data_IF_013255685675
#
_entry.id   IF_013255685675
#
_cell.length_a   1.000
_cell.length_b   1.000
_cell.length_c   1.000
_cell.angle_alpha   90.00
_cell.angle_beta   90.00
_cell.angle_gamma   90.00
#
_symmetry.space_group_name_H-M   'P 1'
#
loop_
_entity.id
_entity.type
_entity.pdbx_description
1 polymer ?
#
# COMPACT_ATOMS: atom_id res chain seq x y z
N UNK A 1 -8.25 -18.37 -13.64
CA UNK A 1 -7.50 -16.60 -13.06
C UNK A 1 -7.35 -17.19 -11.59
N UNK A 2 -6.46 -16.62 -10.74
CA UNK A 2 -6.00 -16.76 -9.25
C UNK A 2 -6.59 -15.72 -8.67
N UNK A 3 -7.49 -14.31 -9.50
CA UNK A 3 -8.01 -13.95 -8.37
C UNK A 3 -9.98 -14.18 -8.57
N UNK A 4 -10.21 -15.35 -8.74
CA UNK A 4 -11.03 -15.59 -8.57
C UNK A 4 -11.69 -16.24 -7.23
N UNK A 5 -12.92 -15.65 -6.66
CA UNK A 5 -13.33 -15.50 -5.40
C UNK A 5 -14.65 -16.26 -5.48
N UNK A 6 -15.09 -16.67 -4.20
CA UNK A 6 -15.83 -17.40 -3.84
C UNK A 6 -17.45 -16.76 -3.82
N UNK A 7 -17.72 -15.32 -3.99
CA UNK A 7 -18.74 -14.81 -5.00
C UNK A 7 -18.71 -15.08 -5.87
N UNK A 8 -18.23 -14.95 -6.63
CA UNK A 8 -17.88 -15.39 -8.64
C UNK A 8 -18.39 -16.98 -8.57
N UNK A 9 -17.68 -17.54 -7.40
CA UNK A 9 -18.59 -19.43 -8.29
C UNK A 9 -19.98 -19.28 -7.60
N UNK A 10 -20.58 -18.48 -6.43
CA UNK A 10 -22.05 -18.43 -6.27
C UNK A 10 -22.58 -18.17 -6.96
N UNK A 11 -22.47 -17.13 -7.79
CA UNK A 11 -23.14 -16.04 -8.60
C UNK A 11 -23.27 -17.15 -10.18
N UNK A 12 -22.19 -17.29 -11.00
CA UNK A 12 -21.63 -18.66 -11.30
C UNK A 12 -23.14 -19.77 -11.34
N UNK A 13 -23.10 -20.15 -10.35
CA UNK A 13 -24.15 -21.06 -9.94
C UNK A 13 -25.67 -21.14 -9.90
N UNK A 14 -25.79 -20.07 -9.60
CA UNK A 14 -26.93 -18.97 -9.33
C UNK A 14 -27.43 -18.69 -11.06
N UNK A 15 -26.42 -18.24 -11.75
CA UNK A 15 -26.63 -17.92 -13.19
C UNK A 15 -26.87 -19.42 -14.11
N UNK A 16 -26.28 -20.65 -13.64
CA UNK A 16 -27.08 -21.86 -14.10
C UNK A 16 -27.96 -22.35 -14.23
N UNK A 17 -28.98 -21.67 -12.91
CA UNK A 17 -30.34 -22.16 -13.10
C UNK A 17 -31.15 -21.86 -14.38
N UNK A 18 -30.38 -20.98 -15.15
CA UNK A 18 -31.16 -20.68 -16.50
C UNK A 18 -30.01 -21.60 -17.48
N UNK A 19 -29.47 -22.34 -17.22
CA UNK A 19 -28.51 -22.94 -18.45
C UNK A 19 -28.07 -23.99 -18.40
N UNK A 20 -27.37 -24.38 -19.50
CA UNK A 20 -26.86 -26.15 -19.30
C UNK A 20 -25.93 -26.13 -18.77
N UNK A 21 -24.87 -24.87 -19.09
CA UNK A 21 -23.15 -24.66 -19.07
C UNK A 21 -23.20 -23.04 -18.49
N UNK A 22 -22.08 -22.85 -17.64
CA UNK A 22 -21.91 -21.15 -17.93
C UNK A 22 -20.28 -21.49 -18.03
N UNK A 23 -19.92 -20.20 -18.72
CA UNK A 23 -18.18 -20.00 -19.11
C UNK A 23 -18.46 -18.63 -18.32
N UNK A 24 -17.36 -18.52 -17.70
CA UNK A 24 -16.43 -17.19 -17.43
C UNK A 24 -15.30 -16.37 -18.50
N UNK A 25 -16.38 -14.94 -18.82
CA UNK A 25 -15.81 -14.05 -19.65
C UNK A 25 -15.33 -12.96 -18.73
N UNK A 26 -14.20 -12.30 -19.92
CA UNK A 26 -13.76 -10.22 -19.73
C UNK A 26 -14.36 -9.89 -20.91
N UNK A 27 -14.16 -8.79 -20.79
CA UNK A 27 -14.47 -7.91 -21.88
C UNK A 27 -12.86 -7.47 -22.51
N UNK A 28 -12.50 -7.76 -23.61
CA UNK A 28 -11.85 -7.18 -23.99
C UNK A 28 -11.55 -6.08 -25.08
N UNK A 29 -11.04 -5.02 -25.22
CA UNK A 29 -11.15 -3.92 -26.24
C UNK A 29 -9.50 -4.21 -27.05
N UNK A 30 -8.88 -5.30 -26.84
CA UNK A 30 -7.87 -6.00 -27.94
C UNK A 30 -8.33 -6.15 -29.48
N UNK A 31 -7.73 -5.61 -30.27
CA UNK A 31 -8.15 -5.38 -31.99
C UNK A 31 -7.60 -6.67 -32.34
N UNK A 32 -8.12 -7.29 -32.78
CA UNK A 32 -7.60 -9.27 -32.95
C UNK A 32 -7.44 -9.08 -34.73
N UNK A 33 -6.60 -10.09 -35.09
CA UNK A 33 -6.39 -10.33 -36.96
C UNK A 33 -6.40 -11.71 -36.82
N UNK A 34 -6.92 -12.02 -38.02
CA UNK A 34 -6.26 -13.57 -38.49
C UNK A 34 -5.04 -13.99 -38.78
N UNK A 35 -4.33 -14.81 -39.23
CA UNK A 35 -3.39 -14.67 -39.61
C UNK A 35 -2.97 -14.84 -41.24
N UNK A 36 -4.65 -14.36 -42.07
CA UNK A 36 -4.15 -13.57 -43.37
C UNK A 36 -4.62 -12.14 -43.25
N UNK A 37 -4.49 -11.32 -42.41
CA UNK A 37 -4.51 -10.40 -42.32
C UNK A 37 -5.48 -9.39 -42.32
N UNK A 38 -7.05 -10.12 -41.83
CA UNK A 38 -8.17 -9.47 -42.14
C UNK A 38 -8.46 -9.18 -40.22
N UNK A 39 -8.81 -8.26 -39.74
CA UNK A 39 -9.83 -7.51 -38.69
C UNK A 39 -10.48 -8.42 -38.43
N UNK A 40 -11.06 -8.82 -37.39
CA UNK A 40 -11.89 -10.09 -37.10
C UNK A 40 -12.64 -9.04 -36.18
N UNK A 41 -12.80 -8.22 -35.35
CA UNK A 41 -13.71 -7.51 -34.77
C UNK A 41 -14.37 -6.04 -34.82
N UNK A 42 -12.87 -6.04 -35.93
CA UNK A 42 -13.87 -4.19 -36.14
C UNK A 42 -13.27 -3.87 -37.39
N UNK A 43 -13.71 -2.52 -38.52
CA UNK A 43 -13.72 -2.04 -39.67
C UNK A 43 -12.34 -1.41 -39.41
N UNK A 44 -11.13 -1.90 -40.28
CA UNK A 44 -9.98 -0.96 -40.67
C UNK A 44 -9.88 0.29 -41.31
N UNK A 45 -11.33 0.16 -42.43
CA UNK A 45 -11.68 1.58 -42.54
C UNK A 45 -12.16 2.40 -41.82
N UNK A 46 -12.43 2.58 -41.02
CA UNK A 46 -13.30 3.19 -39.83
C UNK A 46 -12.81 3.22 -38.76
N UNK A 47 -11.40 2.37 -38.60
CA UNK A 47 -10.97 2.05 -36.52
C UNK A 47 -11.25 3.02 -36.37
N UNK A 48 -12.23 2.23 -35.03
CA UNK A 48 -12.09 3.62 -33.64
C UNK A 48 -10.58 3.81 -32.63
N UNK A 49 -11.01 4.71 -32.21
CA UNK A 49 -9.77 4.56 -30.81
C UNK A 49 -10.46 3.39 -30.17
N UNK A 50 -9.38 2.59 -29.45
CA UNK A 50 -9.27 1.43 -28.26
C UNK A 50 -10.60 1.93 -27.05
N UNK A 51 -10.33 3.14 -26.63
CA UNK A 51 -11.23 3.89 -25.58
C UNK A 51 -12.77 3.94 -25.86
N UNK A 52 -13.03 3.90 -27.42
CA UNK A 52 -14.48 4.27 -27.75
C UNK A 52 -14.78 2.62 -29.07
N UNK A 53 -14.67 1.54 -28.73
CA UNK A 53 -14.52 0.17 -29.09
C UNK A 53 -14.98 -0.03 -27.79
N UNK A 54 -16.58 -0.91 -28.00
CA UNK A 54 -17.29 -1.65 -27.26
C UNK A 54 -16.79 -2.77 -26.69
N UNK A 55 -15.71 -3.63 -27.50
CA UNK A 55 -15.01 -5.20 -27.20
C UNK A 55 -15.70 -5.87 -27.17
N UNK A 56 -15.24 -7.13 -27.31
CA UNK A 56 -15.49 -8.53 -27.09
C UNK A 56 -15.60 -9.09 -26.17
N UNK A 57 -16.14 -10.00 -25.52
CA UNK A 57 -15.87 -11.26 -24.59
C UNK A 57 -14.80 -12.50 -25.16
N UNK A 58 -14.24 -11.91 -24.23
CA UNK A 58 -12.98 -13.24 -24.24
C UNK A 58 -13.11 -14.30 -22.75
N UNK A 59 -12.87 -15.25 -23.04
CA UNK A 59 -12.94 -16.00 -22.33
C UNK A 59 -11.65 -16.06 -21.41
N UNK A 60 -11.77 -16.18 -19.57
CA UNK A 60 -10.65 -15.50 -19.30
C UNK A 60 -10.53 -16.93 -18.27
N UNK A 61 -10.61 -18.24 -18.54
CA UNK A 61 -10.05 -19.64 -17.78
C UNK A 61 -10.49 -19.93 -16.26
N UNK A 62 -11.37 -18.88 -15.87
CA UNK A 62 -11.49 -18.88 -14.31
C UNK A 62 -12.47 -19.80 -13.72
N UNK A 63 -13.56 -19.85 -14.19
CA UNK A 63 -14.30 -21.64 -14.07
C UNK A 63 -15.69 -21.60 -15.06
N UNK A 64 -15.37 -22.92 -15.17
CA UNK A 64 -16.61 -23.54 -16.09
C UNK A 64 -17.63 -23.97 -15.18
N UNK A 65 -19.03 -23.92 -15.50
CA UNK A 65 -19.74 -24.69 -14.59
C UNK A 65 -20.79 -25.34 -15.05
N UNK A 66 -21.18 -26.79 -15.30
CA UNK A 66 -21.88 -27.36 -16.03
C UNK A 66 -22.78 -28.40 -15.14
N UNK A 67 -23.97 -29.13 -15.79
CA UNK A 67 -25.00 -30.13 -14.72
C UNK A 67 -23.87 -31.50 -15.08
N UNK A 68 -23.89 -32.54 -14.44
CA UNK A 68 -23.01 -34.16 -15.02
C UNK A 68 -23.72 -34.47 -15.84
N UNK A 69 -25.11 -34.57 -16.08
CA UNK A 69 -25.25 -34.90 -17.58
C UNK A 69 -25.11 -34.96 -18.44
N UNK A 70 -24.88 -32.93 -18.74
CA UNK A 70 -24.70 -32.56 -20.21
C UNK A 70 -23.13 -32.62 -20.11
N UNK A 71 -22.00 -33.17 -18.96
CA UNK A 71 -20.82 -33.55 -19.33
C UNK A 71 -20.77 -35.02 -19.72
N UNK A 72 -21.51 -35.77 -19.22
CA UNK A 72 -21.10 -37.01 -19.67
C UNK A 72 -21.84 -37.55 -21.21
N UNK A 73 -23.22 -37.12 -21.49
CA UNK A 73 -23.89 -37.13 -22.94
C UNK A 73 -22.75 -36.06 -24.28
N UNK A 74 -22.27 -34.80 -23.57
CA UNK A 74 -21.36 -34.20 -24.65
C UNK A 74 -20.06 -34.87 -24.81
N UNK A 75 -19.31 -35.70 -23.53
CA UNK A 75 -18.43 -35.26 -23.14
C UNK A 75 -17.01 -34.43 -23.25
N UNK A 76 -17.71 -33.45 -23.38
CA UNK A 76 -17.24 -32.00 -23.06
C UNK A 76 -17.61 -31.22 -22.07
N UNK A 77 -16.71 -30.34 -21.62
CA UNK A 77 -16.80 -29.54 -19.82
C UNK A 77 -17.86 -28.57 -20.37
N UNK A 78 -18.34 -27.99 -21.38
CA UNK A 78 -19.79 -26.95 -21.80
C UNK A 78 -20.20 -27.39 -23.27
N UNK A 79 -21.51 -27.39 -22.88
CA UNK A 79 -22.03 -28.23 -23.87
C UNK A 79 -24.26 -27.29 -23.54
N UNK A 80 -24.76 -27.84 -24.31
CA UNK A 80 -25.75 -26.91 -24.31
C UNK A 80 -26.55 -25.38 -24.24
N UNK A 81 -27.23 -25.14 -24.07
CA UNK A 81 -27.50 -23.48 -23.43
C UNK A 81 -26.68 -22.88 -22.45
N UNK A 82 -25.47 -22.14 -23.19
CA UNK A 82 -24.31 -21.57 -22.49
C UNK A 82 -24.74 -20.26 -22.22
N UNK A 83 -24.43 -20.00 -20.85
CA UNK A 83 -24.41 -18.73 -20.32
C UNK A 83 -23.30 -18.40 -20.46
N UNK A 84 -23.28 -16.87 -19.99
CA UNK A 84 -21.61 -16.42 -19.70
C UNK A 84 -22.01 -15.34 -18.41
N UNK A 85 -20.66 -15.88 -17.70
CA UNK A 85 -21.10 -14.93 -16.17
C UNK A 85 -19.87 -13.66 -16.84
N UNK A 86 -19.56 -12.41 -16.78
CA UNK A 86 -19.23 -11.57 -16.95
C UNK A 86 -17.82 -10.75 -15.43
N UNK A 87 -16.81 -11.11 -16.03
CA UNK A 87 -15.65 -11.21 -14.60
C UNK A 87 -15.39 -9.61 -15.03
N UNK A 88 -14.52 -9.28 -13.98
CA UNK A 88 -13.87 -7.73 -14.03
C UNK A 88 -12.54 -8.20 -14.99
N UNK A 89 -11.93 -7.11 -15.39
CA UNK A 89 -11.07 -7.73 -16.61
C UNK A 89 -9.24 -7.99 -15.92
N UNK A 90 -9.46 -7.61 -14.81
CA UNK A 90 -8.14 -8.37 -13.75
C UNK A 90 -7.89 -9.35 -13.91
N UNK A 91 -9.30 -10.15 -14.31
CA UNK A 91 -9.24 -11.78 -13.44
C UNK A 91 -8.90 -12.23 -14.83
N UNK A 92 -8.39 -11.61 -16.18
CA UNK A 92 -8.09 -12.43 -17.36
C UNK A 92 -6.66 -13.00 -17.05
N UNK A 93 -5.95 -12.67 -16.54
CA UNK A 93 -4.53 -13.49 -16.15
C UNK A 93 -4.46 -14.37 -15.72
N UNK A 94 -4.05 -15.08 -16.18
CA UNK A 94 -3.83 -16.47 -16.24
C UNK A 94 -2.06 -16.69 -15.43
N UNK A 95 -1.46 -17.64 -14.40
CA UNK A 95 -0.03 -17.73 -14.03
C UNK A 95 0.77 -19.13 -14.90
N UNK A 96 0.75 -19.00 -15.85
CA UNK A 96 1.95 -19.82 -16.90
C UNK A 96 2.72 -19.86 -17.03
N UNK A 97 3.07 -18.79 -17.01
CA UNK A 97 5.13 -18.28 -16.99
C UNK A 97 5.37 -17.70 -16.12
N UNK A 98 6.84 -17.87 -15.31
CA UNK A 98 7.15 -16.75 -14.06
C UNK A 98 6.75 -15.60 -14.24
N UNK A 99 6.63 -14.87 -15.39
CA UNK A 99 6.44 -13.51 -16.07
C UNK A 99 4.74 -13.39 -15.37
N UNK A 100 4.46 -13.61 -15.35
CA UNK A 100 2.57 -13.72 -15.21
C UNK A 100 2.18 -13.45 -13.67
N UNK A 101 3.57 -14.10 -13.01
CA UNK A 101 3.18 -13.70 -11.48
C UNK A 101 3.68 -12.29 -10.83
N UNK A 102 4.55 -11.82 -11.60
CA UNK A 102 5.38 -10.07 -11.32
C UNK A 102 3.95 -9.60 -11.88
N UNK A 103 3.14 -9.79 -12.61
CA UNK A 103 1.87 -8.99 -13.01
C UNK A 103 0.93 -9.55 -12.19
N UNK A 104 0.46 -10.79 -11.50
CA UNK A 104 -0.41 -10.65 -11.05
C UNK A 104 -0.54 -10.25 -9.41
N UNK A 105 0.96 -10.33 -8.80
CA UNK A 105 1.63 -9.78 -7.71
C UNK A 105 1.26 -8.20 -7.68
N UNK A 106 1.45 -7.41 -9.05
CA UNK A 106 1.24 -6.30 -8.90
C UNK A 106 -0.55 -5.85 -8.50
N UNK A 107 -0.98 -6.63 -9.32
CA UNK A 107 -2.18 -6.38 -9.69
C UNK A 107 -2.76 -6.77 -8.04
N UNK A 108 -2.66 -8.12 -7.83
CA UNK A 108 -3.33 -8.19 -6.00
C UNK A 108 -2.74 -7.06 -4.93
N UNK A 109 -1.50 -6.54 -5.17
CA UNK A 109 -0.48 -5.58 -4.50
C UNK A 109 -1.94 -4.53 -4.04
N UNK A 110 -2.74 -4.10 -5.60
CA UNK A 110 -3.60 -3.14 -5.62
C UNK A 110 -4.90 -3.35 -4.97
N UNK A 111 -5.05 -4.77 -4.86
CA UNK A 111 -6.57 -5.46 -4.16
C UNK A 111 -6.13 -5.63 -2.64
N UNK A 112 -5.24 -5.91 -2.54
CA UNK A 112 -4.55 -5.96 -1.21
C UNK A 112 -4.53 -4.46 -0.20
N UNK A 113 -4.18 -3.17 -0.85
CA UNK A 113 -3.62 -2.44 -0.11
C UNK A 113 -5.02 -1.86 -0.52
N UNK A 114 -5.97 -1.89 -1.16
CA UNK A 114 -7.49 -1.32 -1.10
C UNK A 114 -8.30 -1.80 0.36
N UNK A 115 -7.93 -3.15 0.45
CA UNK A 115 -8.50 -3.70 1.43
C UNK A 115 -8.07 -4.21 2.86
N UNK A 116 -6.92 -3.68 3.14
CA UNK A 116 -5.99 -3.55 4.40
C UNK A 116 -6.53 -2.19 4.91
N UNK A 117 -7.38 -1.74 5.45
CA UNK A 117 -7.99 -1.16 6.70
C UNK A 117 -6.49 -0.89 7.79
N UNK A 118 -5.76 -0.10 7.27
CA UNK A 118 -4.75 -0.21 8.69
C UNK A 118 -5.36 0.68 9.56
N UNK A 119 -5.84 -0.22 10.76
CA UNK A 119 -6.33 0.23 12.04
C UNK A 119 -5.33 1.41 12.84
N UNK A 120 -5.62 2.51 12.88
CA UNK A 120 -4.82 3.06 13.20
C UNK A 120 -4.95 3.80 14.98
N UNK A 121 -6.49 3.14 15.10
CA UNK A 121 -6.45 2.88 16.29
C UNK A 121 -5.23 2.00 17.54
N UNK A 122 -4.27 0.98 17.00
CA UNK A 122 -3.60 0.30 17.69
C UNK A 122 -2.48 1.14 17.84
N UNK A 123 -2.17 2.63 17.43
CA UNK A 123 -0.83 3.03 18.05
C UNK A 123 -0.65 3.31 19.19
N UNK A 124 0.19 2.73 20.12
CA UNK A 124 0.23 3.28 21.69
C UNK A 124 1.71 4.10 21.45
N UNK A 125 2.50 4.12 20.84
CA UNK A 125 3.79 4.86 20.91
C UNK A 125 3.95 5.20 18.88
N UNK A 126 4.02 6.35 19.31
CA UNK A 126 4.84 6.98 17.97
C UNK A 126 5.96 8.11 18.20
N UNK A 127 7.24 7.30 17.85
CA UNK A 127 8.66 8.22 17.21
C UNK A 127 8.43 8.78 15.74
N UNK A 128 9.82 9.81 15.85
CA UNK A 128 9.95 10.24 15.09
C UNK A 128 11.68 10.29 15.00
N UNK A 129 12.12 10.36 14.04
CA UNK A 129 13.68 10.86 13.31
C UNK A 129 13.12 12.37 13.75
N UNK A 130 14.35 13.16 13.62
CA UNK A 130 14.94 14.51 13.57
C UNK A 130 15.33 14.58 12.32
N UNK A 131 16.37 14.69 12.05
CA UNK A 131 17.05 15.28 10.70
C UNK A 131 16.65 14.38 9.46
N UNK A 132 15.97 15.52 8.18
CA UNK A 132 15.48 14.56 7.35
C UNK A 132 13.83 14.56 7.67
N UNK A 133 13.23 14.50 8.71
CA UNK A 133 11.75 14.44 9.02
C UNK A 133 10.93 15.30 9.85
N UNK A 134 11.91 15.94 10.91
CA UNK A 134 11.10 17.01 11.90
C UNK A 134 11.78 18.10 11.21
N UNK A 135 13.40 18.13 10.76
CA UNK A 135 13.82 18.98 9.78
C UNK A 135 14.05 18.65 8.27
N UNK A 136 14.44 19.81 7.56
CA UNK A 136 14.60 19.37 5.97
C UNK A 136 16.20 18.34 5.92
N UNK A 137 16.55 18.06 6.82
CA UNK A 137 18.42 17.73 6.69
C UNK A 137 19.14 18.62 6.88
N UNK A 138 19.28 19.70 6.96
CA UNK A 138 19.70 21.07 6.53
C UNK A 138 20.06 21.20 8.05
N UNK A 139 21.74 21.91 7.86
CA UNK A 139 22.52 21.88 8.95
C UNK A 139 23.00 23.73 8.58
N UNK A 140 22.67 24.50 9.56
CA UNK A 140 23.14 25.78 9.18
C UNK A 140 24.52 26.39 10.10
N UNK A 141 25.54 26.54 9.64
CA UNK A 141 26.56 26.94 10.31
C UNK A 141 27.26 28.31 10.57
N UNK A 142 27.14 29.30 11.49
CA UNK A 142 27.69 30.41 12.14
C UNK A 142 29.00 30.22 11.80
N UNK A 143 29.64 31.29 11.62
CA UNK A 143 30.94 31.62 11.89
C UNK A 143 31.40 31.56 13.03
N UNK A 144 31.36 31.76 14.03
CA UNK A 144 31.28 31.10 15.77
C UNK A 144 31.32 29.98 16.31
N UNK A 145 30.35 29.01 14.36
CA UNK A 145 30.57 27.39 15.15
C UNK A 145 29.28 27.26 15.71
N UNK A 146 28.38 27.82 16.00
CA UNK A 146 27.15 27.66 16.28
C UNK A 146 26.13 26.83 15.19
N UNK A 147 25.41 26.19 15.42
CA UNK A 147 24.03 25.02 14.87
C UNK A 147 23.01 25.90 14.82
N UNK A 148 22.43 25.97 14.12
CA UNK A 148 20.76 25.93 13.78
C UNK A 148 20.22 25.04 12.77
N UNK A 149 18.97 24.38 13.44
CA UNK A 149 17.82 23.64 12.53
C UNK A 149 16.43 24.41 12.62
N UNK A 150 15.99 24.34 11.53
CA UNK A 150 14.48 24.62 10.88
C UNK A 150 13.84 23.34 11.73
N UNK A 151 12.34 23.99 12.37
CA UNK A 151 11.39 22.66 12.81
C UNK A 151 10.03 23.41 12.13
N UNK A 152 9.22 22.63 11.72
CA UNK A 152 7.79 23.19 11.68
C UNK A 152 6.87 23.26 12.76
N UNK A 153 6.07 24.22 12.78
CA UNK A 153 4.84 24.38 13.80
C UNK A 153 4.16 23.53 13.85
N UNK A 154 3.81 22.85 12.87
CA UNK A 154 2.44 21.96 12.11
C UNK A 154 3.18 21.19 12.39
N UNK A 155 4.10 20.01 12.80
CA UNK A 155 4.88 18.93 13.07
C UNK A 155 4.34 18.84 14.81
N UNK A 156 4.44 19.84 15.42
CA UNK A 156 4.73 20.58 16.96
C UNK A 156 2.84 20.27 17.35
N UNK A 157 2.00 20.63 16.64
CA UNK A 157 0.33 20.68 16.63
C UNK A 157 0.15 18.77 16.50
N UNK A 158 0.76 18.46 15.62
CA UNK A 158 0.75 16.81 15.06
C UNK A 158 1.44 16.03 16.32
N UNK A 159 2.66 16.29 17.30
CA UNK A 159 2.97 15.61 18.34
C UNK A 159 1.21 15.65 19.78
N UNK A 160 0.74 17.23 19.50
CA UNK A 160 -0.08 17.74 20.53
C UNK A 160 -1.21 16.33 20.36
N UNK A 161 -1.81 16.59 19.62
CA UNK A 161 -3.03 15.40 18.86
C UNK A 161 -2.50 14.24 19.20
N UNK A 162 -1.95 13.48 19.10
CA UNK A 162 -1.77 12.99 19.63
C UNK A 162 -1.64 12.55 21.20
N UNK A 163 -0.56 13.15 21.50
CA UNK A 163 -1.12 13.21 23.22
C UNK A 163 -2.22 13.31 23.88
N UNK A 164 -2.93 14.06 23.33
CA UNK A 164 -4.42 14.60 23.88
C UNK A 164 -5.46 13.54 23.35
N UNK A 165 -4.58 12.11 22.64
CA UNK A 165 -5.40 10.96 22.46
C UNK A 165 -5.08 9.87 22.88
N UNK A 166 -3.89 10.48 23.79
CA UNK A 166 -3.59 8.78 25.15
C UNK A 166 -2.29 8.22 24.26
N UNK A 167 -1.89 8.87 23.33
CA UNK A 167 -0.87 8.07 22.43
C UNK A 167 0.43 8.89 23.07
N UNK A 168 1.74 7.74 23.64
CA UNK A 168 3.12 8.24 23.94
C UNK A 168 3.96 8.40 22.80
N UNK A 169 4.87 10.11 22.95
CA UNK A 169 5.57 10.43 21.71
C UNK A 169 6.92 10.35 22.24
N UNK A 170 7.50 10.30 20.92
CA UNK A 170 9.00 10.95 21.13
C UNK A 170 9.74 11.19 19.60
N UNK A 171 11.06 11.39 20.46
CA UNK A 171 11.98 11.06 18.94
C UNK A 171 13.50 10.32 19.42
N UNK A 172 14.13 10.08 18.28
CA UNK A 172 14.85 9.14 18.24
C UNK A 172 16.02 9.73 17.50
N UNK A 173 17.19 10.40 17.96
CA UNK A 173 18.26 11.23 16.70
C UNK A 173 19.58 9.89 17.15
N UNK A 174 20.84 10.25 15.92
CA UNK A 174 21.89 9.96 16.10
C UNK A 174 22.76 10.76 16.93
N UNK A 175 22.02 12.45 16.86
CA UNK A 175 23.17 13.25 17.15
C UNK A 175 22.52 13.63 18.65
N UNK A 176 23.64 14.32 19.61
CA UNK A 176 23.44 14.29 20.84
C UNK A 176 24.29 15.64 21.01
N UNK A 177 23.21 16.86 20.96
CA UNK A 177 23.16 18.06 20.53
C UNK A 177 21.64 18.79 21.47
N UNK A 178 22.09 20.01 22.28
CA UNK A 178 21.27 20.34 22.81
C UNK A 178 20.05 21.69 22.26
N UNK A 179 20.29 21.59 20.66
CA UNK A 179 19.16 21.93 20.28
C UNK A 179 17.84 20.93 20.47
N UNK A 180 18.37 19.75 19.98
CA UNK A 180 17.26 18.34 19.74
C UNK A 180 16.77 18.32 21.28
N UNK A 181 17.35 18.54 22.06
CA UNK A 181 16.93 18.56 23.73
C UNK A 181 15.47 19.63 24.12
N UNK A 182 16.14 20.81 23.77
CA UNK A 182 15.73 21.63 23.74
C UNK A 182 14.05 21.90 23.13
N UNK A 183 14.03 21.38 21.90
CA UNK A 183 12.97 20.94 21.23
C UNK A 183 12.14 20.17 21.78
N UNK A 184 12.78 18.95 22.15
CA UNK A 184 11.71 17.52 22.59
C UNK A 184 11.55 18.12 24.03
N UNK A 185 11.82 18.92 25.21
CA UNK A 185 11.16 19.34 26.27
C UNK A 185 10.28 20.31 25.89
N UNK A 186 9.95 21.65 24.80
CA UNK A 186 9.00 22.24 24.08
C UNK A 186 7.80 21.30 23.82
N UNK A 187 8.07 20.64 22.86
CA UNK A 187 6.97 19.57 22.25
C UNK A 187 6.27 18.55 23.46
N UNK A 188 6.80 18.85 24.59
CA UNK A 188 6.67 18.40 26.10
C UNK A 188 6.79 16.45 26.04
N UNK A 189 7.58 15.97 24.92
CA UNK A 189 7.72 14.35 24.39
C UNK A 189 7.72 13.95 25.65
N UNK A 190 6.97 12.51 25.76
CA UNK A 190 7.35 11.49 26.76
C UNK A 190 8.66 11.02 26.63
N UNK A 191 8.82 10.55 25.64
CA UNK A 191 10.72 10.33 25.44
C UNK A 191 11.15 10.76 24.86
N UNK A 192 13.00 10.80 24.75
CA UNK A 192 13.93 11.60 23.72
C UNK A 192 15.02 10.59 23.87
N UNK A 193 15.42 10.50 23.08
CA UNK A 193 16.75 9.64 22.51
C UNK A 193 17.76 10.44 21.79
N UNK A 194 18.63 10.56 22.10
CA UNK A 194 19.81 11.23 21.63
C UNK A 194 21.39 10.19 21.60
N UNK A 195 22.12 10.82 20.27
CA UNK A 195 23.07 10.18 20.46
C UNK A 195 23.34 8.16 19.93
N UNK A 196 22.21 8.12 19.63
CA UNK A 196 21.67 6.30 19.06
C UNK A 196 21.99 6.21 17.97
N UNK A 197 23.04 4.97 18.17
CA UNK A 197 23.43 4.11 17.15
C UNK A 197 22.44 3.17 16.49
N UNK A 198 22.25 2.48 17.38
CA UNK A 198 21.20 1.42 17.25
C UNK A 198 19.38 1.83 17.72
N UNK A 199 18.43 2.16 16.58
CA UNK A 199 17.89 2.58 17.23
C UNK A 199 16.58 2.04 17.13
N UNK A 200 16.85 0.30 16.81
CA UNK A 200 15.81 -0.74 16.87
C UNK A 200 15.79 -1.46 18.57
N UNK A 201 17.39 -1.38 18.58
CA UNK A 201 17.43 -1.61 20.29
C UNK A 201 16.55 -1.06 21.02
N UNK A 202 16.86 0.04 21.02
CA UNK A 202 16.08 1.26 21.87
C UNK A 202 14.87 0.86 22.42
N UNK A 203 13.87 1.47 20.89
CA UNK A 203 12.56 0.80 20.35
C UNK A 203 12.35 -0.42 21.15
N UNK A 204 12.78 -1.72 20.94
CA UNK A 204 12.79 -2.91 21.52
C UNK A 204 12.62 -3.00 23.01
N UNK A 205 13.57 -2.06 23.80
CA UNK A 205 13.81 -1.60 25.19
C UNK A 205 12.35 -1.18 25.89
N UNK A 206 12.35 0.04 24.85
CA UNK A 206 11.46 0.76 25.48
C UNK A 206 10.13 -0.04 25.85
N UNK A 207 10.03 -0.87 24.63
CA UNK A 207 8.88 -1.45 23.78
C UNK A 207 8.32 -2.87 25.59
N UNK A 208 9.40 -3.12 26.01
CA UNK A 208 9.37 -4.54 26.89
C UNK A 208 9.12 -3.35 28.29
N UNK A 209 9.44 -2.04 28.44
CA UNK A 209 9.13 -1.35 29.36
C UNK A 209 7.91 -1.08 29.55
N UNK A 210 7.71 -0.55 28.57
CA UNK A 210 5.86 -0.06 28.42
C UNK A 210 4.76 -1.32 28.28
N UNK A 211 4.87 -2.27 28.11
CA UNK A 211 4.21 -3.74 27.99
C UNK A 211 3.48 -3.07 26.21
N UNK A 212 4.68 -2.59 25.55
CA UNK A 212 4.05 -2.11 23.99
C UNK A 212 4.58 -3.01 23.06
N UNK A 213 3.78 -3.54 22.50
CA UNK A 213 4.39 -4.37 20.80
C UNK A 213 4.65 -3.69 20.04
N UNK A 214 5.84 -3.88 19.33
CA UNK A 214 6.56 -3.57 17.64
C UNK A 214 5.11 -3.03 17.10
N UNK A 215 4.69 -4.02 17.14
CA UNK A 215 3.47 -3.28 16.14
C UNK A 215 1.83 -2.43 16.34
N UNK A 216 2.66 -2.21 17.32
CA UNK A 216 1.60 -1.18 17.86
C UNK A 216 2.72 0.70 18.17
N UNK A 217 3.66 0.18 17.40
CA UNK A 217 4.72 1.75 17.44
C UNK A 217 4.88 2.09 15.89
N UNK A 218 4.33 3.45 15.82
CA UNK A 218 4.44 4.02 14.59
C UNK A 218 5.89 4.99 14.59
N UNK A 219 6.42 5.02 13.46
CA UNK A 219 7.67 5.44 13.12
C UNK A 219 7.73 6.22 11.86
N UNK A 220 8.31 7.52 12.04
CA UNK A 220 9.03 7.80 10.76
C UNK A 220 10.03 7.94 10.69
N UNK A 221 11.25 8.02 9.79
CA UNK A 221 12.14 8.05 9.32
C UNK A 221 12.51 8.42 7.95
N UNK A 222 13.62 8.56 7.41
CA UNK A 222 14.39 8.97 6.10
C UNK A 222 15.31 8.10 5.48
N UNK A 223 16.35 7.89 6.57
CA UNK A 223 17.80 7.28 5.71
C UNK A 223 17.90 6.09 6.71
N UNK A 224 19.28 5.20 5.71
CA UNK A 224 19.36 4.46 6.48
C UNK A 224 19.72 3.87 7.79
N UNK A 225 19.98 5.04 8.94
CA UNK A 225 20.23 4.61 10.34
C UNK A 225 18.65 4.32 10.39
N UNK A 226 17.70 4.67 10.17
CA UNK A 226 16.05 4.48 10.00
C UNK A 226 15.96 2.65 9.66
N UNK A 227 16.69 2.23 8.75
CA UNK A 227 16.01 0.85 7.60
C UNK A 227 15.33 -0.12 8.71
N UNK A 228 16.35 -0.42 10.11
CA UNK A 228 16.22 -2.01 10.89
C UNK A 228 14.90 -1.65 11.74
N UNK A 229 15.09 -0.14 12.13
CA UNK A 229 13.40 0.59 13.03
C UNK A 229 12.40 0.35 12.35
N UNK A 230 12.24 1.07 11.00
CA UNK A 230 11.13 0.59 10.09
C UNK A 230 10.81 -0.40 8.95
N UNK A 231 11.41 -1.25 9.00
CA UNK A 231 11.29 -2.39 8.77
C UNK A 231 10.74 -3.34 10.05
N UNK A 232 10.59 -3.19 11.10
CA UNK A 232 9.86 -4.08 12.28
C UNK A 232 8.90 -3.19 13.08
N UNK A 233 8.25 -1.88 13.02
CA UNK A 233 7.45 -1.36 13.10
C UNK A 233 6.26 -1.69 12.66
N UNK A 234 5.15 -1.38 13.60
CA UNK A 234 4.18 -1.75 12.79
C UNK A 234 3.10 -1.00 11.80
N UNK A 235 3.96 0.34 12.08
CA UNK A 235 3.11 1.23 11.32
C UNK A 235 4.54 2.95 10.40
N UNK A 236 5.29 2.22 9.66
CA UNK A 236 6.35 2.71 9.23
C UNK A 236 6.06 3.61 8.58
N UNK A 237 6.87 4.94 8.53
CA UNK A 237 6.31 6.26 7.25
C UNK A 237 7.72 6.55 6.81
N UNK A 238 7.92 7.07 5.55
CA UNK A 238 8.59 7.97 5.37
C UNK A 238 8.46 9.18 4.38
N UNK A 239 9.24 10.50 4.94
CA UNK A 239 8.86 11.85 3.98
C UNK A 239 9.08 11.31 2.48
N UNK A 240 8.83 12.17 1.73
CA UNK A 240 8.80 12.33 0.07
C UNK A 240 10.58 12.49 -0.19
N UNK A 241 11.07 12.86 0.23
CA UNK A 241 12.65 12.92 -0.02
C UNK A 241 13.44 12.26 0.60
N UNK A 242 12.83 11.34 1.29
CA UNK A 242 13.62 9.42 2.38
C UNK A 242 14.30 9.30 1.01
N UNK A 243 15.29 8.41 1.34
CA UNK A 243 16.23 7.87 0.30
C UNK A 243 15.43 6.26 -0.06
N UNK A 244 15.66 6.44 -1.36
CA UNK A 244 15.06 5.06 -2.09
C UNK A 244 14.72 4.06 -1.29
N UNK A 245 16.33 3.41 -0.63
CA UNK A 245 16.28 2.14 -0.02
C UNK A 245 14.57 2.06 1.42
N UNK A 246 14.79 3.34 1.47
CA UNK A 246 13.48 3.74 2.33
C UNK A 246 12.44 3.36 2.03
N UNK A 247 12.24 4.12 0.75
CA UNK A 247 10.81 4.12 0.25
C UNK A 247 10.58 3.02 -0.12
N UNK A 248 12.25 1.65 -0.13
CA UNK A 248 11.28 0.15 -0.83
C UNK A 248 11.16 -0.47 0.17
N UNK A 249 11.07 -0.03 1.82
CA UNK A 249 10.54 -0.93 2.39
C UNK A 249 9.04 -1.56 2.44
N UNK A 250 9.23 -2.68 2.30
CA UNK A 250 7.64 -3.23 2.02
C UNK A 250 6.32 -2.97 3.19
N UNK A 251 5.27 -2.29 2.54
CA UNK A 251 4.09 -1.70 3.36
C UNK A 251 4.48 -0.38 3.69
N UNK A 252 5.76 0.61 3.65
CA UNK A 252 5.85 1.65 4.14
C UNK A 252 4.66 2.89 4.10
N UNK A 253 4.35 3.73 4.41
CA UNK A 253 3.58 4.78 4.34
C UNK A 253 4.08 6.03 3.59
N UNK A 254 3.83 6.21 2.55
CA UNK A 254 4.77 6.96 1.63
C UNK A 254 4.12 8.52 2.13
N UNK A 255 4.67 9.74 2.11
CA UNK A 255 4.03 10.74 2.58
C UNK A 255 4.46 11.50 1.40
N UNK A 256 3.85 12.86 1.15
CA UNK A 256 3.38 13.40 -0.12
C UNK A 256 4.63 14.94 0.62
N UNK A 257 4.78 15.24 1.67
CA UNK A 257 5.81 15.96 2.04
C UNK A 257 7.51 16.09 2.53
N UNK A 258 7.90 16.41 2.39
CA UNK A 258 9.41 16.27 2.59
C UNK A 258 9.63 16.74 4.09
N UNK A 259 10.81 16.38 4.56
CA UNK A 259 11.26 16.34 6.16
C UNK A 259 11.13 17.84 6.02
N UNK A 260 10.80 18.58 7.14
CA UNK A 260 10.53 20.00 7.76
C UNK A 260 9.86 20.74 7.22
N UNK A 261 8.99 20.40 6.59
CA UNK A 261 7.36 20.66 5.95
C UNK A 261 6.39 19.97 6.64
N UNK A 262 5.98 20.00 7.70
CA UNK A 262 5.05 19.14 8.62
C UNK A 262 4.42 17.84 8.13
N UNK A 263 5.79 16.23 7.83
CA UNK A 263 5.41 15.41 7.63
C UNK A 263 5.13 14.61 8.50
N UNK A 264 4.92 14.97 9.33
CA UNK A 264 4.80 14.58 10.93
C UNK A 264 3.16 14.72 11.26
N UNK A 265 2.89 15.95 11.09
CA UNK A 265 1.49 16.33 10.90
C UNK A 265 0.71 15.68 9.92
N UNK A 266 1.55 15.49 8.18
CA UNK A 266 0.77 14.58 7.23
C UNK A 266 0.62 13.45 7.71
N UNK A 267 1.45 12.95 7.88
CA UNK A 267 1.11 11.32 8.79
C UNK A 267 0.01 11.09 9.72
N UNK A 268 0.24 12.22 10.73
CA UNK A 268 -1.10 12.33 11.74
C UNK A 268 -2.46 12.64 11.41
N UNK A 269 -2.58 13.60 10.30
CA UNK A 269 -3.97 13.71 9.66
C UNK A 269 -4.16 12.72 8.57
N UNK A 270 -3.07 11.48 8.18
CA UNK A 270 -3.73 10.24 7.46
C UNK A 270 -4.19 9.41 8.55
N UNK A 271 -3.74 9.21 9.79
CA UNK A 271 -4.00 8.48 10.91
C UNK A 271 -5.31 8.97 11.13
N UNK A 272 -5.72 10.02 11.52
CA UNK A 272 -7.19 10.24 12.12
C UNK A 272 -8.17 10.56 10.88
N UNK A 273 -8.11 11.21 9.78
CA UNK A 273 -8.78 11.13 8.70
C UNK A 273 -9.25 10.15 8.39
N UNK A 274 -9.09 8.92 8.34
CA UNK A 274 -9.41 7.28 8.21
C UNK A 274 -10.44 7.21 9.54
N UNK A 275 -10.79 8.40 10.24
CA UNK A 275 -12.32 8.53 11.53
C UNK A 275 -13.43 9.22 11.42
N UNK A 276 -13.24 9.73 9.44
CA UNK A 276 -14.12 10.70 8.88
C UNK A 276 -15.02 9.76 7.71
#
# INVERSE_FOLDING_TARGET
SPFTTSKQFNAGIDKLRNYDSVITCCFSKRFRWDLQGNALNYDIYNRPRRQDFAGELIENGAFYISYVNYIKSSKNRVSGNIGVYVMPEETIIEIDEPRDWVIAENIMSKFLLINKKIDFTKIKLFLSDVDGVLTDGGMYYAEDGNEFKRFSTHDGMGFKILQEKGVKVGIITSENVELNKKRAKKLGLDFDFHGVVDKLQIVEDLCKEKNISLSEVAYVGDDINCYNLLSNVGFAACPSNAINKIKNIPNIILLNKSGGEGVVREFIDKILLNEF
#
